data_IF_676592649781
#
_entry.id   IF_676592649781
#
_cell.length_a   1.000
_cell.length_b   1.000
_cell.length_c   1.000
_cell.angle_alpha   90.00
_cell.angle_beta   90.00
_cell.angle_gamma   90.00
#
_symmetry.space_group_name_H-M   'P 1'
#
loop_
_entity.id
_entity.type
_entity.pdbx_description
1 polymer ?
#
# COMPACT_ATOMS: atom_id res chain seq x y z
N UNK A 1 -7.13 19.09 -5.79
CA UNK A 1 -6.66 18.29 -5.08
C UNK A 1 -5.44 18.65 -5.43
N UNK A 2 -4.63 18.24 -6.42
CA UNK A 2 -2.81 18.97 -6.72
C UNK A 2 -2.63 20.22 -7.31
N UNK A 3 -2.11 20.96 -6.56
CA UNK A 3 -1.78 22.40 -6.59
C UNK A 3 -1.01 22.41 -8.02
N UNK A 4 -0.04 21.44 -8.25
CA UNK A 4 0.90 21.36 -9.56
C UNK A 4 0.01 21.39 -11.03
N UNK A 5 -1.01 20.54 -10.64
CA UNK A 5 -1.61 20.28 -11.73
C UNK A 5 -2.54 21.10 -12.43
N UNK A 6 -3.21 21.99 -11.08
CA UNK A 6 -4.19 22.99 -11.51
C UNK A 6 -3.60 24.39 -11.61
N UNK A 7 -2.38 24.84 -11.20
CA UNK A 7 -1.23 25.94 -11.81
C UNK A 7 -0.65 25.58 -13.45
N UNK A 8 -0.66 24.28 -13.71
CA UNK A 8 0.04 23.71 -14.72
C UNK A 8 -0.94 22.93 -15.65
N UNK A 9 -1.64 23.35 -16.30
CA UNK A 9 -2.63 21.97 -17.50
C UNK A 9 -1.81 21.50 -17.93
N UNK A 10 -0.57 21.68 -18.56
CA UNK A 10 0.05 20.71 -19.39
C UNK A 10 0.75 19.42 -18.80
N UNK A 11 1.03 19.49 -17.58
CA UNK A 11 1.73 18.05 -16.51
C UNK A 11 0.04 17.62 -16.71
N UNK A 12 -1.27 17.96 -16.71
CA UNK A 12 -2.61 17.19 -17.02
C UNK A 12 -2.48 15.85 -17.99
N UNK A 13 -2.18 16.37 -19.03
CA UNK A 13 -1.50 15.38 -20.58
C UNK A 13 -0.72 14.80 -20.07
N UNK A 14 0.84 15.43 -19.44
CA UNK A 14 1.95 14.69 -19.42
C UNK A 14 1.40 12.76 -18.56
N UNK A 15 0.29 13.26 -17.56
CA UNK A 15 -0.12 12.78 -16.46
C UNK A 15 -1.07 11.48 -17.07
N UNK A 16 -1.87 12.23 -17.91
CA UNK A 16 -2.74 11.16 -18.44
C UNK A 16 -2.16 10.26 -19.73
N UNK A 17 -1.45 10.51 -20.36
CA UNK A 17 0.27 9.68 -21.33
C UNK A 17 0.24 9.28 -20.45
N UNK A 18 1.05 9.11 -19.17
CA UNK A 18 1.61 8.07 -18.37
C UNK A 18 0.66 7.29 -17.81
N UNK A 19 -0.71 7.37 -17.09
CA UNK A 19 -2.17 7.05 -16.81
C UNK A 19 -2.40 5.82 -18.34
N UNK A 20 -2.40 6.52 -19.07
CA UNK A 20 -2.54 5.34 -20.39
C UNK A 20 -1.93 4.49 -20.82
N UNK A 21 -0.57 4.80 -20.16
CA UNK A 21 0.29 3.95 -20.99
C UNK A 21 0.43 2.44 -19.79
N UNK A 22 -0.41 2.78 -19.14
CA UNK A 22 -0.70 1.67 -17.93
C UNK A 22 -1.79 0.69 -18.18
N UNK A 23 -2.62 1.37 -19.46
CA UNK A 23 -3.75 0.37 -19.08
C UNK A 23 -3.53 -0.57 -19.48
N UNK A 24 -4.36 -1.30 -19.41
CA UNK A 24 -4.44 -2.90 -18.94
C UNK A 24 -3.32 -3.85 -17.80
N UNK A 25 -2.51 -3.12 -17.43
CA UNK A 25 -1.43 -3.62 -16.67
C UNK A 25 -2.51 -4.23 -15.74
N UNK A 26 -1.87 -5.51 -15.44
CA UNK A 26 -2.47 -6.25 -14.18
C UNK A 26 -1.50 -6.63 -13.18
N UNK A 27 -1.97 -6.02 -12.16
CA UNK A 27 -1.14 -6.01 -10.88
C UNK A 27 -1.67 -7.24 -10.13
N UNK A 28 -0.93 -8.14 -9.96
CA UNK A 28 -0.84 -9.08 -8.97
C UNK A 28 -0.57 -8.70 -7.49
N UNK A 29 -1.50 -9.12 -6.55
CA UNK A 29 -1.79 -9.01 -5.26
C UNK A 29 -1.81 -10.16 -4.60
N UNK A 30 -1.39 -10.28 -3.34
CA UNK A 30 -1.76 -11.09 -2.12
C UNK A 30 -3.36 -10.34 -1.44
N UNK A 31 -4.57 -11.09 -1.64
CA UNK A 31 -5.78 -10.35 -0.83
C UNK A 31 -5.94 -10.55 0.56
N UNK A 32 -6.24 -9.60 1.13
CA UNK A 32 -6.28 -9.57 2.43
C UNK A 32 -6.83 -10.83 3.49
N UNK A 33 -7.78 -11.12 2.48
CA UNK A 33 -8.26 -12.66 2.99
C UNK A 33 -7.61 -14.10 3.10
N UNK A 34 -6.28 -13.26 2.15
CA UNK A 34 -5.49 -14.52 2.27
C UNK A 34 -3.98 -14.44 3.06
N UNK A 35 -3.97 -13.54 3.45
CA UNK A 35 -2.82 -12.75 4.17
C UNK A 35 -1.94 -13.59 5.22
N UNK A 36 -3.15 -13.74 5.81
CA UNK A 36 -3.05 -14.53 7.26
C UNK A 36 -2.39 -16.06 7.01
N UNK A 37 -2.57 -16.87 5.87
CA UNK A 37 -1.75 -18.02 5.14
C UNK A 37 -0.31 -18.03 5.11
N UNK A 38 -0.08 -16.18 5.23
CA UNK A 38 1.70 -16.14 4.33
C UNK A 38 2.48 -15.18 5.50
N UNK A 39 1.46 -14.97 6.30
CA UNK A 39 2.25 -13.77 7.77
C UNK A 39 3.51 -14.47 7.79
N UNK A 40 3.46 -15.57 8.26
CA UNK A 40 5.13 -16.83 8.33
C UNK A 40 6.06 -16.64 7.85
N UNK A 41 6.04 -16.48 6.81
CA UNK A 41 6.89 -16.49 5.60
C UNK A 41 7.74 -15.21 5.22
N UNK A 42 6.68 -14.09 5.23
CA UNK A 42 7.04 -12.88 5.08
C UNK A 42 8.31 -12.71 5.97
N UNK A 43 9.70 -11.89 5.61
CA UNK A 43 10.32 -11.61 6.63
C UNK A 43 10.00 -10.10 6.91
N UNK A 44 10.84 -9.33 7.87
CA UNK A 44 10.77 -7.95 8.07
C UNK A 44 11.48 -7.21 6.97
N UNK A 45 11.33 -6.49 7.16
CA UNK A 45 11.90 -5.37 6.12
C UNK A 45 11.47 -5.12 4.78
N UNK A 46 10.61 -6.20 4.38
CA UNK A 46 10.08 -5.66 3.15
C UNK A 46 9.12 -4.57 2.98
N UNK A 47 9.07 -3.88 1.59
CA UNK A 47 8.03 -3.01 1.48
C UNK A 47 6.76 -3.35 1.39
N UNK A 48 5.67 -2.74 2.00
CA UNK A 48 4.42 -3.11 1.87
C UNK A 48 4.34 -2.35 0.71
N UNK A 49 3.28 -2.21 -0.31
CA UNK A 49 2.47 -1.52 -1.13
C UNK A 49 0.87 -1.83 -0.90
N UNK A 50 -0.20 -1.33 -0.30
CA UNK A 50 -1.61 -1.26 0.05
C UNK A 50 -2.23 -1.15 -1.06
N UNK A 51 -2.85 -2.10 -1.93
CA UNK A 51 -3.89 -2.00 -2.97
C UNK A 51 -5.55 -1.31 -2.00
N UNK A 52 -5.84 -0.56 -2.82
CA UNK A 52 -6.99 0.24 -2.53
C UNK A 52 -8.02 0.14 -3.46
N UNK A 53 -8.92 0.32 -2.59
CA UNK A 53 -10.68 0.28 -3.73
C UNK A 53 -10.56 1.52 -4.67
N UNK A 54 -10.14 2.89 -4.49
CA UNK A 54 -10.52 3.82 -4.98
C UNK A 54 -10.34 3.86 -6.36
N UNK A 55 -11.45 3.97 -7.18
CA UNK A 55 -11.39 4.15 -8.64
C UNK A 55 -10.25 5.15 -9.21
N UNK A 56 -9.33 4.79 -10.28
CA UNK A 56 -8.40 5.26 -10.59
C UNK A 56 -7.46 5.23 -9.82
N UNK A 57 -6.81 4.40 -8.72
CA UNK A 57 -5.98 4.42 -8.14
C UNK A 57 -5.42 3.31 -7.35
N UNK A 58 -4.43 2.78 -7.75
CA UNK A 58 -3.84 1.55 -7.59
C UNK A 58 -3.61 1.68 -5.83
N UNK A 59 -2.70 2.25 -5.01
CA UNK A 59 -2.25 1.74 -4.09
C UNK A 59 -2.46 3.28 -2.71
N UNK A 60 -3.05 2.56 -1.86
CA UNK A 60 -3.66 3.72 -0.95
C UNK A 60 -2.97 4.10 -0.23
N UNK A 61 -1.48 3.07 0.19
CA UNK A 61 -0.83 3.51 1.84
C UNK A 61 0.60 2.70 1.33
N UNK A 62 1.29 2.59 1.80
CA UNK A 62 2.73 2.33 1.92
C UNK A 62 3.54 1.97 3.41
N UNK A 63 4.32 0.96 3.77
CA UNK A 63 5.16 0.73 4.50
C UNK A 63 5.88 -0.40 4.55
N UNK A 64 6.51 -0.72 5.85
CA UNK A 64 7.33 -1.90 5.81
C UNK A 64 6.82 -3.11 6.76
N UNK A 65 7.48 -4.33 6.43
CA UNK A 65 7.23 -5.15 6.98
C UNK A 65 8.00 -5.23 8.46
N UNK A 66 7.73 -5.37 9.76
CA UNK A 66 8.35 -5.57 11.00
C UNK A 66 7.86 -6.69 12.02
N UNK A 67 8.80 -7.29 12.27
CA UNK A 67 8.41 -8.42 13.33
C UNK A 67 8.59 -7.72 14.69
N UNK A 68 7.85 -8.22 15.68
CA UNK A 68 7.31 -7.78 16.81
C UNK A 68 6.58 -8.89 18.01
N UNK A 69 7.45 -9.63 18.49
CA UNK A 69 7.53 -10.82 19.57
C UNK A 69 7.01 -11.97 18.37
N UNK A 70 7.61 -12.47 17.03
CA UNK A 70 6.87 -13.31 16.67
C UNK A 70 5.54 -12.94 15.66
N UNK A 71 5.27 -11.48 15.87
CA UNK A 71 4.32 -11.55 14.98
C UNK A 71 4.32 -10.49 13.89
N UNK A 72 3.81 -9.97 12.77
CA UNK A 72 4.03 -9.37 11.80
C UNK A 72 3.04 -8.32 11.46
N UNK A 73 3.31 -7.16 11.75
CA UNK A 73 3.26 -5.75 12.04
C UNK A 73 3.83 -5.07 10.44
N UNK A 74 3.11 -3.95 10.35
CA UNK A 74 2.94 -2.93 9.43
C UNK A 74 4.03 -1.81 10.21
N UNK A 75 5.20 -1.37 9.55
CA UNK A 75 5.83 -0.16 10.05
C UNK A 75 6.18 0.96 9.00
N UNK A 76 5.02 1.97 9.77
CA UNK A 76 4.06 3.22 8.79
C UNK A 76 4.08 4.53 9.36
N UNK A 77 4.35 5.63 8.52
CA UNK A 77 3.99 6.61 8.89
C UNK A 77 2.06 6.73 9.07
N UNK A 78 1.75 7.22 10.29
CA UNK A 78 0.69 7.28 10.24
C UNK A 78 -0.14 8.46 10.42
N UNK A 79 -1.12 8.93 9.81
CA UNK A 79 -1.61 10.45 9.78
C UNK A 79 -2.75 10.39 10.60
N UNK A 80 -3.14 9.31 11.35
CA UNK A 80 -3.26 9.44 12.49
C UNK A 80 -2.85 9.14 13.92
N UNK A 81 -1.64 8.65 13.72
CA UNK A 81 -0.56 9.08 14.74
C UNK A 81 0.46 9.77 14.74
N UNK A 82 0.07 10.57 13.69
CA UNK A 82 1.12 11.68 13.31
C UNK A 82 2.56 11.58 13.75
N UNK A 83 3.07 10.31 13.58
CA UNK A 83 4.40 9.84 13.74
C UNK A 83 4.62 8.02 12.87
N UNK A 84 5.84 7.70 12.64
CA UNK A 84 6.13 6.64 12.00
C UNK A 84 6.13 5.67 13.60
N UNK A 85 5.02 4.63 13.40
CA UNK A 85 4.62 3.65 14.10
C UNK A 85 4.55 2.56 13.70
N UNK A 86 4.05 1.46 14.20
CA UNK A 86 3.47 -0.10 13.98
C UNK A 86 2.39 0.13 13.84
N UNK A 87 1.59 -0.73 12.77
CA UNK A 87 0.13 -0.87 13.05
C UNK A 87 -0.41 -1.71 14.24
N UNK A 88 -1.33 -0.75 15.40
CA UNK A 88 -2.13 -1.68 16.12
C UNK A 88 -1.96 -3.19 16.18
N UNK A 89 -2.17 -3.69 15.44
CA UNK A 89 -1.88 -5.22 15.15
C UNK A 89 -1.39 -5.55 14.14
N UNK A 90 -0.89 -7.11 13.81
CA UNK A 90 -0.52 -7.76 13.17
C UNK A 90 -1.08 -7.40 11.76
N UNK A 91 -0.11 -7.05 10.52
CA UNK A 91 -0.31 -7.16 9.35
C UNK A 91 -1.97 -7.07 8.84
N UNK A 92 -2.05 -8.67 9.11
CA UNK A 92 -3.77 -8.86 8.56
C UNK A 92 -4.90 -8.12 9.02
N UNK A 93 -4.82 -8.31 10.41
CA UNK A 93 -5.85 -7.70 10.96
C UNK A 93 -5.96 -6.01 10.72
N UNK A 94 -5.28 -5.28 10.83
CA UNK A 94 -4.60 -3.75 10.15
C UNK A 94 -5.53 -4.19 8.79
N UNK A 95 -5.37 -4.69 7.98
CA UNK A 95 -5.81 -4.81 6.86
C UNK A 95 -6.97 -4.39 6.67
N UNK A 96 -7.47 -5.82 7.54
CA UNK A 96 -9.05 -6.19 7.38
C UNK A 96 -9.99 -4.76 8.24
N UNK A 97 -9.16 -4.51 9.18
CA UNK A 97 -9.83 -3.26 9.68
C UNK A 97 -10.38 -2.27 9.15
N UNK A 98 -9.79 -1.63 7.97
CA UNK A 98 -9.59 -0.70 6.92
C UNK A 98 -10.61 -1.63 5.56
N UNK A 99 -12.11 -1.03 5.90
CA UNK A 99 -12.83 -1.34 4.14
C UNK A 99 -11.96 -1.21 2.94
N UNK A 100 -11.23 0.06 2.61
CA UNK A 100 -10.62 0.21 1.30
C UNK A 100 -9.72 -0.44 0.87
N UNK A 101 -9.14 -1.46 2.19
CA UNK A 101 -7.91 -2.14 1.30
C UNK A 101 -7.91 -3.16 1.02
N UNK A 102 -7.49 -3.88 -0.07
CA UNK A 102 -8.19 -5.09 -1.23
C UNK A 102 -7.12 -5.91 -0.54
N UNK A 103 -5.46 -5.55 -0.18
CA UNK A 103 -4.54 -6.49 0.11
C UNK A 103 -2.72 -5.72 -0.17
N UNK A 104 -2.45 -6.52 -0.49
CA UNK A 104 -0.51 -6.28 -0.55
C UNK A 104 0.07 -6.19 -1.64
N UNK A 105 0.99 -5.87 -2.06
CA UNK A 105 2.13 -6.35 -3.24
C UNK A 105 3.23 -5.90 -2.15
N UNK A 106 4.30 -7.14 -1.83
CA UNK A 106 5.46 -7.70 -1.32
C UNK A 106 6.65 -6.91 -2.47
N UNK A 107 7.94 -6.06 -1.91
CA UNK A 107 8.85 -5.62 -2.67
C UNK A 107 9.82 -5.95 -2.06
N UNK A 108 11.34 -6.20 -2.69
CA UNK A 108 12.67 -6.23 -2.50
C UNK A 108 13.09 -4.97 -2.24
N UNK A 109 13.52 -4.61 -1.32
CA UNK A 109 15.13 -3.31 -1.67
C UNK A 109 16.39 -4.48 -2.21
N UNK A 110 16.57 -4.47 -3.38
CA UNK A 110 18.20 -4.61 -4.08
C UNK A 110 19.31 -4.03 -3.70
#
# INVERSE_FOLDING_TARGET
LYKALTLHPDLVAKISAIEASMEGYQLSYIPKEELSRYEKDIPSGRIVAIVGSAPGLDFAHLGFTYRKDGCLHLLHASSSGKKVMLSSGILSDYLSDIKRFKGIVLLEVL
#
